data_IF_267150348959
#
_entry.id   IF_267150348959
#
_cell.length_a   1.000
_cell.length_b   1.000
_cell.length_c   1.000
_cell.angle_alpha   90.00
_cell.angle_beta   90.00
_cell.angle_gamma   90.00
#
_symmetry.space_group_name_H-M   'P 1'
#
loop_
_entity.id
_entity.type
_entity.pdbx_description
1 polymer ?
#
# COMPACT_ATOMS: atom_id res chain seq x y z
N UNK A 1 0.51 7.91 -9.76
CA UNK A 1 -0.01 7.28 -8.58
C UNK A 1 0.01 8.90 -7.72
N UNK A 2 -1.28 8.90 -7.14
CA UNK A 2 -1.54 9.66 -6.45
C UNK A 2 -2.32 9.42 -5.20
N UNK A 3 -2.41 9.69 -3.76
CA UNK A 3 -3.03 9.65 -2.35
C UNK A 3 -4.37 9.95 -2.78
N UNK A 4 -5.03 9.27 -2.64
CA UNK A 4 -6.88 9.54 -2.14
C UNK A 4 -7.18 10.06 -0.96
N UNK A 5 -6.78 8.58 -0.21
CA UNK A 5 -6.55 9.11 1.42
C UNK A 5 -5.76 8.32 1.97
N UNK A 6 -5.50 8.67 3.36
CA UNK A 6 -4.82 7.83 4.29
C UNK A 6 -5.70 8.06 5.78
N UNK A 7 -6.04 6.71 6.29
CA UNK A 7 -7.14 6.15 7.66
C UNK A 7 -6.21 5.35 8.71
N UNK A 8 -6.48 6.02 9.73
CA UNK A 8 -5.42 6.29 10.94
C UNK A 8 -6.45 5.46 11.82
N UNK A 9 -6.80 4.22 12.33
CA UNK A 9 -7.56 3.92 13.14
C UNK A 9 -6.69 3.18 14.75
N UNK A 10 -5.79 4.03 15.04
CA UNK A 10 -5.11 4.16 16.04
C UNK A 10 -5.28 5.02 16.98
N UNK A 11 -4.96 4.64 18.25
CA UNK A 11 -4.69 5.06 19.85
C UNK A 11 -2.93 5.85 19.13
N UNK A 12 -2.11 6.95 19.51
CA UNK A 12 -1.35 7.30 18.82
C UNK A 12 0.10 6.34 18.82
N UNK A 13 0.85 6.43 17.57
CA UNK A 13 1.93 5.51 17.45
C UNK A 13 2.95 5.80 18.04
N UNK A 14 3.84 5.37 18.84
CA UNK A 14 5.34 6.00 19.51
C UNK A 14 6.04 6.18 18.25
N UNK A 15 6.70 7.29 18.50
CA UNK A 15 8.05 8.21 17.51
C UNK A 15 8.76 6.55 16.70
N UNK A 16 8.67 5.35 17.68
CA UNK A 16 9.95 5.08 17.49
C UNK A 16 9.16 3.32 16.49
N UNK A 17 8.09 3.81 16.24
CA UNK A 17 6.63 2.07 15.99
C UNK A 17 7.19 2.78 14.18
N UNK A 18 7.11 1.58 13.22
CA UNK A 18 7.21 0.94 12.34
C UNK A 18 5.72 0.56 11.53
N UNK A 19 5.56 0.50 10.18
CA UNK A 19 4.42 0.05 9.43
C UNK A 19 5.23 -0.86 8.98
N UNK A 20 4.31 -2.30 8.91
CA UNK A 20 4.09 -3.30 8.14
C UNK A 20 3.12 -3.71 7.45
N UNK A 21 3.26 -4.15 5.70
CA UNK A 21 2.10 -4.32 5.26
C UNK A 21 1.46 -5.68 5.60
N UNK A 22 0.10 -5.60 5.68
CA UNK A 22 -1.02 -6.39 6.21
C UNK A 22 -1.48 -7.33 4.78
N UNK A 23 -2.32 -6.33 4.09
CA UNK A 23 -2.65 -6.64 3.12
C UNK A 23 -3.20 -5.76 1.47
N UNK A 24 -2.90 -6.05 0.70
CA UNK A 24 -3.44 -5.11 -0.31
C UNK A 24 -4.76 -5.44 -1.08
N UNK A 25 -5.34 -4.99 -1.50
CA UNK A 25 -7.01 -5.06 -2.38
C UNK A 25 -7.30 -3.74 -3.45
N UNK A 26 -7.71 -4.11 -4.30
CA UNK A 26 -7.96 -3.57 -5.65
C UNK A 26 -9.61 -3.12 -4.81
N UNK A 27 -9.82 -1.93 -4.96
CA UNK A 27 -11.26 -0.85 -4.80
C UNK A 27 -11.91 -1.00 -5.88
N UNK A 28 -11.38 -0.62 -7.10
CA UNK A 28 -11.88 -0.35 -7.90
C UNK A 28 -11.12 -0.51 -9.46
N UNK A 29 -11.93 -0.40 -10.12
CA UNK A 29 -10.67 -0.44 -11.64
C UNK A 29 -11.77 0.61 -12.88
N UNK A 30 -11.14 1.53 -13.23
CA UNK A 30 -12.02 2.08 -14.36
C UNK A 30 -10.98 2.64 -15.25
N UNK A 31 -11.65 1.88 -16.09
CA UNK A 31 -11.20 1.69 -17.99
C UNK A 31 -11.45 2.64 -18.65
N UNK A 32 -10.34 3.31 -19.43
CA UNK A 32 -10.84 4.23 -20.23
C UNK A 32 -10.79 3.80 -21.82
N UNK A 33 -10.99 4.43 -22.86
CA UNK A 33 -11.64 4.06 -24.20
C UNK A 33 -10.50 4.23 -25.15
N UNK A 34 -9.01 4.59 -24.33
CA UNK A 34 -7.47 3.88 -25.33
C UNK A 34 -7.22 2.84 -24.58
N UNK A 35 -8.04 2.11 -23.91
CA UNK A 35 -7.29 0.76 -23.36
C UNK A 35 -6.67 0.88 -22.02
N UNK A 36 -6.45 2.15 -21.51
CA UNK A 36 -5.74 2.46 -19.85
C UNK A 36 -6.69 1.91 -19.24
N UNK A 37 -6.25 2.18 -18.08
CA UNK A 37 -7.14 1.65 -16.74
C UNK A 37 -6.77 2.37 -15.61
N UNK A 38 -7.39 2.82 -14.84
CA UNK A 38 -6.67 3.37 -13.22
C UNK A 38 -7.24 1.86 -11.77
N UNK A 39 -6.26 1.54 -11.83
CA UNK A 39 -6.76 0.67 -10.24
C UNK A 39 -7.24 1.60 -8.87
N UNK A 40 -7.78 1.94 -8.13
CA UNK A 40 -7.82 1.96 -6.93
C UNK A 40 -7.39 1.14 -5.52
N UNK A 41 -6.27 1.42 -5.64
CA UNK A 41 -5.88 0.13 -4.55
C UNK A 41 -5.70 0.98 -2.97
N UNK A 42 -6.23 0.04 -2.07
CA UNK A 42 -6.01 0.09 -0.24
C UNK A 42 -4.95 -0.93 -0.28
N UNK A 43 -3.84 -0.33 0.66
CA UNK A 43 -3.33 -0.81 1.11
C UNK A 43 -3.49 -0.85 2.97
N UNK A 44 -3.23 -1.76 3.61
CA UNK A 44 -3.32 -2.22 4.68
C UNK A 44 -2.19 -2.36 5.93
N UNK A 45 -1.99 -1.66 6.65
CA UNK A 45 -0.64 -2.11 6.86
C UNK A 45 -0.97 -2.40 9.09
N UNK A 46 -0.01 -3.28 9.91
CA UNK A 46 -0.04 -3.13 10.85
C UNK A 46 0.90 -2.02 11.32
N UNK A 47 1.12 -1.60 13.05
CA UNK A 47 2.05 -1.25 13.54
C UNK A 47 3.30 -2.26 14.01
N UNK A 48 4.55 -2.29 14.14
CA UNK A 48 5.39 -3.16 14.06
C UNK A 48 6.24 -2.26 14.77
N UNK A 49 6.97 -3.50 15.98
CA UNK A 49 8.32 -2.59 16.47
C UNK A 49 9.36 -2.55 15.15
N UNK A 50 10.39 -1.81 15.17
CA UNK A 50 11.75 -1.69 14.68
C UNK A 50 12.41 -2.84 14.19
N UNK A 51 11.89 -4.20 15.03
CA UNK A 51 12.14 -5.40 14.66
C UNK A 51 11.06 -5.88 13.72
N UNK A 52 9.88 -5.33 13.51
CA UNK A 52 8.95 -6.39 12.87
C UNK A 52 8.29 -7.26 12.92
N UNK A 53 8.20 -7.26 14.51
CA UNK A 53 7.03 -7.92 15.61
C UNK A 53 5.92 -6.65 15.47
N UNK A 54 4.58 -7.72 15.48
CA UNK A 54 3.38 -6.57 15.05
C UNK A 54 3.18 -6.57 17.12
N UNK A 55 2.96 -5.54 17.00
CA UNK A 55 2.64 -4.46 18.74
C UNK A 55 0.73 -4.52 18.90
N UNK A 56 0.67 -5.48 20.05
CA UNK A 56 -0.86 -5.79 20.23
C UNK A 56 -1.37 -7.21 19.90
N UNK A 57 -2.31 -7.52 20.06
CA UNK A 57 -3.38 -8.10 19.72
C UNK A 57 -4.66 -7.75 19.07
N UNK A 58 -4.56 -6.25 19.12
CA UNK A 58 -5.60 -5.72 18.30
C UNK A 58 -6.01 -5.28 16.72
N UNK A 59 -6.61 -6.30 15.85
CA UNK A 59 -6.00 -6.35 14.70
C UNK A 59 -7.13 -4.54 14.70
N UNK A 60 -6.95 -4.06 14.90
CA UNK A 60 -8.11 -2.88 14.96
C UNK A 60 -7.07 -1.66 14.60
N UNK A 61 -5.78 -0.99 14.89
CA UNK A 61 -4.72 -0.90 14.84
C UNK A 61 -4.32 -0.78 13.34
N UNK A 62 -5.08 -0.68 12.10
CA UNK A 62 -4.73 -0.54 10.85
C UNK A 62 -4.53 1.00 10.42
N UNK A 63 -3.01 1.56 9.99
CA UNK A 63 -3.04 2.22 9.35
C UNK A 63 -3.57 1.89 8.08
N UNK A 64 -4.27 2.75 7.15
CA UNK A 64 -4.42 2.12 5.28
C UNK A 64 -4.10 3.37 4.81
N UNK A 65 -3.72 2.95 3.47
CA UNK A 65 -3.22 4.24 2.25
C UNK A 65 -4.18 3.59 1.61
N UNK A 66 -5.42 4.83 0.69
CA UNK A 66 -5.95 4.89 -0.63
C UNK A 66 -5.54 5.44 -1.61
N UNK A 67 -4.93 5.01 -2.85
CA UNK A 67 -4.27 5.61 -3.75
C UNK A 67 -5.16 4.98 -5.06
N UNK A 68 -4.78 5.83 -6.11
CA UNK A 68 -4.52 5.57 -7.54
C UNK A 68 -3.84 5.36 -8.17
N UNK A 69 -3.32 4.58 -9.48
CA UNK A 69 -2.43 4.02 -10.28
C UNK A 69 -3.16 3.82 -11.79
N UNK A 70 -2.44 4.35 -12.27
CA UNK A 70 -2.37 4.19 -14.16
C UNK A 70 -1.37 3.15 -14.40
N UNK A 71 -2.27 2.16 -14.75
CA UNK A 71 -1.25 0.62 -15.11
C UNK A 71 -1.62 0.20 -16.44
N UNK A 72 -2.30 0.34 -17.49
CA UNK A 72 -2.39 0.48 -18.36
C UNK A 72 -1.40 0.40 -19.66
N UNK A 73 -0.66 1.36 -19.34
CA UNK A 73 1.45 1.54 -20.03
C UNK A 73 2.47 1.80 -19.75
N UNK A 74 2.45 2.17 -18.20
CA UNK A 74 3.73 2.02 -17.47
C UNK A 74 4.19 0.57 -17.54
N UNK A 75 5.73 1.04 -17.79
CA UNK A 75 6.63 0.04 -17.25
C UNK A 75 6.74 -0.60 -15.72
N UNK A 76 6.65 -1.93 -15.27
CA UNK A 76 6.98 -1.89 -13.91
C UNK A 76 7.73 -1.01 -13.25
N UNK A 77 9.40 -1.03 -13.33
CA UNK A 77 9.92 -0.61 -12.97
C UNK A 77 9.77 1.15 -12.49
N UNK A 78 9.13 1.27 -13.82
CA UNK A 78 8.26 3.11 -13.65
C UNK A 78 7.37 2.90 -12.32
N UNK A 79 6.42 2.17 -11.77
CA UNK A 79 5.73 1.93 -10.85
C UNK A 79 5.97 1.93 -9.84
N UNK A 80 6.61 0.88 -9.98
CA UNK A 80 8.00 0.83 -8.14
C UNK A 80 8.34 1.83 -7.70
N UNK A 81 9.26 2.65 -9.09
CA UNK A 81 9.53 4.31 -8.68
C UNK A 81 8.60 5.27 -8.12
N UNK A 82 7.36 5.27 -8.19
CA UNK A 82 6.60 5.83 -8.30
C UNK A 82 5.85 5.05 -6.91
N UNK A 83 5.78 3.93 -6.63
CA UNK A 83 5.32 3.32 -5.21
C UNK A 83 6.32 4.23 -3.60
N UNK A 84 7.72 3.64 -4.15
CA UNK A 84 8.34 4.13 -3.78
C UNK A 84 8.81 5.49 -3.07
N UNK A 85 8.73 6.36 -4.11
CA UNK A 85 8.17 7.76 -3.62
C UNK A 85 6.95 7.73 -2.93
N UNK A 86 5.89 7.85 -3.19
CA UNK A 86 4.66 7.53 -2.63
C UNK A 86 4.86 7.43 -0.76
N UNK A 87 5.78 6.08 -0.87
CA UNK A 87 5.86 5.62 1.06
C UNK A 87 6.79 6.04 1.72
N UNK A 88 7.70 7.01 0.57
CA UNK A 88 9.00 7.64 1.33
C UNK A 88 8.80 7.96 2.79
N UNK A 89 7.33 8.81 3.07
CA UNK A 89 7.01 9.55 4.02
C UNK A 89 6.96 8.98 5.20
N UNK A 90 6.83 7.37 5.24
CA UNK A 90 6.42 6.51 6.18
C UNK A 90 7.21 5.21 6.40
N UNK A 91 7.32 5.16 8.16
CA UNK A 91 8.24 4.11 8.15
C UNK A 91 7.98 2.73 8.14
N UNK A 92 8.10 2.14 6.81
CA UNK A 92 7.70 0.86 6.52
C UNK A 92 8.84 -0.08 6.84
N UNK A 93 9.03 -1.11 7.62
CA UNK A 93 8.65 -1.78 8.14
C UNK A 93 10.70 -3.17 6.88
N UNK A 94 9.55 -2.84 6.26
CA UNK A 94 10.18 -4.14 4.99
C UNK A 94 9.22 -3.00 3.05
N UNK A 95 9.77 -2.34 3.17
CA UNK A 95 9.59 -2.04 1.42
C UNK A 95 10.08 -2.86 0.70
N UNK A 96 10.73 -3.58 0.39
CA UNK A 96 11.07 -4.41 -0.87
C UNK A 96 9.60 -5.44 -0.61
N UNK A 97 9.81 -6.06 0.18
CA UNK A 97 8.54 -7.29 0.39
C UNK A 97 7.32 -6.29 -0.23
N UNK A 98 7.08 -5.29 0.67
CA UNK A 98 5.45 -4.55 -0.24
C UNK A 98 5.84 -4.66 -1.66
N UNK A 99 7.18 -3.82 -1.54
CA UNK A 99 6.97 -3.79 -3.52
C UNK A 99 6.84 -4.91 -4.87
N UNK A 100 7.75 -6.37 -4.21
CA UNK A 100 7.02 -7.45 -4.16
C UNK A 100 5.50 -7.80 -4.15
N UNK A 101 5.02 -7.71 -2.96
CA UNK A 101 3.74 -8.09 -2.81
C UNK A 101 2.85 -7.13 -3.52
N UNK A 102 3.18 -5.93 -3.87
CA UNK A 102 2.64 -4.92 -4.94
C UNK A 102 2.47 -5.22 -6.56
N UNK A 103 3.40 -6.11 -6.80
CA UNK A 103 4.02 -6.30 -8.12
C UNK A 103 3.05 -7.33 -8.49
N UNK A 104 2.94 -8.59 -7.73
CA UNK A 104 2.17 -9.99 -7.41
C UNK A 104 0.48 -9.92 -7.39
N UNK A 105 0.22 -8.84 -6.91
CA UNK A 105 -1.30 -8.30 -6.97
C UNK A 105 -2.31 -8.30 -8.25
N UNK A 106 -1.70 -8.05 -9.21
CA UNK A 106 -2.18 -8.46 -10.41
C UNK A 106 -2.37 -9.62 -11.02
N UNK A 107 -1.80 -10.90 -9.94
CA UNK A 107 -2.21 -12.26 -10.28
C UNK A 107 -3.13 -12.44 -8.95
N UNK A 108 -3.22 -12.15 -8.13
CA UNK A 108 -3.74 -12.60 -6.98
C UNK A 108 -4.96 -12.07 -6.17
N UNK A 109 -5.03 -10.58 -6.83
CA UNK A 109 -6.20 -10.10 -6.11
C UNK A 109 -7.16 -9.57 -7.75
N UNK A 110 -8.32 -10.70 -7.84
CA UNK A 110 -9.06 -10.18 -8.86
C UNK A 110 -10.20 -9.73 -8.28
N UNK A 111 -11.09 -8.96 -8.98
CA UNK A 111 -11.97 -8.23 -8.94
C UNK A 111 -13.25 -9.13 -8.68
#
# INVERSE_FOLDING_TARGET
MKIRSTFYDSERMNPIDMIRLDKIKILGCEGHADSSYIETIEMSFNVCSKNGFIIGANTDNRFRIVFDIETGYLPEDAIEKQLKKLLESFKIYDIETLLQAFRYRRFYCKL
#
